data_IF_929202614881
#
_entry.id   IF_929202614881
#
_cell.length_a   1.000
_cell.length_b   1.000
_cell.length_c   1.000
_cell.angle_alpha   90.00
_cell.angle_beta   90.00
_cell.angle_gamma   90.00
#
_symmetry.space_group_name_H-M   'P 1'
#
loop_
_entity.id
_entity.type
_entity.pdbx_description
1 polymer ?
#
# COMPACT_ATOMS: atom_id res chain seq x y z
N UNK A 1 -23.31 -28.38 38.09
CA UNK A 1 -22.44 -26.95 36.73
C UNK A 1 -23.24 -26.39 36.43
N UNK A 2 -24.07 -25.28 36.17
CA UNK A 2 -24.45 -24.11 35.67
C UNK A 2 -23.52 -23.55 34.44
N UNK A 3 -23.67 -23.65 33.51
CA UNK A 3 -23.22 -22.63 32.48
C UNK A 3 -24.26 -22.13 31.81
N UNK A 4 -24.26 -20.83 31.77
CA UNK A 4 -24.76 -20.08 30.71
C UNK A 4 -23.86 -18.62 29.85
N UNK A 5 -24.57 -18.06 28.72
CA UNK A 5 -23.71 -16.70 28.31
C UNK A 5 -23.72 -15.86 29.10
N UNK A 6 -23.22 -15.08 29.42
CA UNK A 6 -23.46 -14.09 30.46
C UNK A 6 -22.85 -12.54 29.19
N UNK A 7 -22.29 -12.52 28.00
CA UNK A 7 -22.18 -11.85 27.08
C UNK A 7 -22.23 -12.14 26.52
N UNK A 8 -22.46 -11.51 24.82
CA UNK A 8 -21.72 -11.42 23.51
C UNK A 8 -22.01 -9.65 23.32
N UNK A 9 -20.81 -9.78 22.49
CA UNK A 9 -20.55 -8.47 21.82
C UNK A 9 -19.91 -8.90 20.17
N UNK A 10 -20.75 -8.80 19.26
CA UNK A 10 -20.61 -9.27 17.84
C UNK A 10 -20.48 -10.84 17.86
N UNK A 11 -19.71 -11.47 17.89
CA UNK A 11 -19.09 -12.54 17.16
C UNK A 11 -18.40 -12.73 19.00
N UNK A 12 -18.22 -12.54 19.58
CA UNK A 12 -17.64 -13.07 21.41
C UNK A 12 -18.81 -12.71 22.40
N UNK A 13 -18.85 -14.58 22.52
CA UNK A 13 -19.63 -15.07 23.57
C UNK A 13 -18.71 -15.04 24.72
N UNK A 14 -19.08 -14.35 25.89
CA UNK A 14 -18.44 -15.01 27.32
C UNK A 14 -19.42 -16.00 28.30
N UNK A 15 -19.19 -16.91 28.10
CA UNK A 15 -19.34 -18.32 29.29
C UNK A 15 -19.07 -18.12 30.20
N UNK A 16 -20.35 -18.09 31.83
CA UNK A 16 -19.92 -18.75 32.98
C UNK A 16 -20.30 -19.87 33.40
N UNK A 17 -19.48 -20.55 33.99
CA UNK A 17 -19.77 -21.80 34.51
C UNK A 17 -19.38 -21.49 36.17
N UNK A 18 -20.61 -22.37 36.85
CA UNK A 18 -20.92 -22.40 38.07
C UNK A 18 -20.77 -23.40 38.69
N UNK A 19 -20.16 -24.01 39.85
CA UNK A 19 -19.74 -24.90 40.27
C UNK A 19 -21.32 -25.13 41.44
N UNK A 20 -22.13 -26.28 41.86
CA UNK A 20 -23.38 -26.01 41.93
C UNK A 20 -22.95 -26.25 43.53
N UNK A 21 -21.68 -27.01 43.90
CA UNK A 21 -21.63 -27.27 44.78
C UNK A 21 -20.52 -26.33 46.00
N UNK A 22 -19.64 -26.02 45.05
CA UNK A 22 -18.33 -24.94 46.06
C UNK A 22 -18.91 -23.81 45.52
N UNK A 23 -19.61 -23.52 44.73
CA UNK A 23 -20.26 -22.17 44.20
C UNK A 23 -18.81 -21.49 43.16
N UNK A 24 -18.31 -21.45 42.86
CA UNK A 24 -17.13 -21.13 42.25
C UNK A 24 -17.18 -21.37 40.74
N UNK A 25 -17.18 -19.75 40.43
CA UNK A 25 -17.86 -18.94 38.84
C UNK A 25 -16.03 -19.46 38.18
N UNK A 26 -16.31 -19.73 37.35
CA UNK A 26 -15.14 -19.30 36.04
C UNK A 26 -15.72 -18.69 34.73
N UNK A 27 -15.24 -17.89 33.90
CA UNK A 27 -15.58 -17.01 32.29
C UNK A 27 -14.51 -17.37 31.96
N UNK A 28 -15.32 -18.00 30.50
CA UNK A 28 -14.54 -18.31 29.66
C UNK A 28 -15.20 -17.52 28.11
N UNK A 29 -14.00 -16.58 27.41
CA UNK A 29 -14.79 -16.08 26.16
C UNK A 29 -14.21 -16.92 25.09
N UNK A 30 -14.73 -16.90 24.02
CA UNK A 30 -14.75 -17.61 23.17
C UNK A 30 -13.54 -16.94 21.86
N UNK A 31 -12.80 -15.74 22.15
CA UNK A 31 -12.05 -15.30 21.30
C UNK A 31 -10.88 -14.61 22.85
N UNK A 32 -9.59 -14.91 22.60
CA UNK A 32 -8.59 -14.12 23.06
C UNK A 32 -8.13 -12.71 22.85
N UNK A 33 -7.72 -12.17 23.81
CA UNK A 33 -6.65 -11.05 23.50
C UNK A 33 -7.62 -9.47 23.96
N UNK A 34 -6.90 -9.03 24.64
CA UNK A 34 -6.94 -7.71 25.22
C UNK A 34 -8.26 -6.95 25.68
N UNK A 35 -7.85 -5.76 26.16
CA UNK A 35 -8.77 -4.82 27.14
C UNK A 35 -9.86 -4.46 26.20
N UNK A 36 -11.16 -4.78 26.70
CA UNK A 36 -12.86 -4.79 26.46
C UNK A 36 -13.22 -4.21 24.81
N UNK A 37 -11.95 -4.08 23.58
CA UNK A 37 -12.44 -3.73 22.36
C UNK A 37 -11.89 -4.38 21.38
N UNK A 38 -10.85 -5.40 21.60
CA UNK A 38 -9.77 -5.72 20.58
C UNK A 38 -9.67 -7.18 20.10
N UNK A 39 -11.03 -7.73 20.75
CA UNK A 39 -10.74 -9.38 20.34
C UNK A 39 -10.39 -9.35 18.98
N UNK A 40 -9.49 -10.69 19.04
CA UNK A 40 -8.77 -10.92 17.92
C UNK A 40 -9.84 -11.28 16.65
N UNK A 41 -10.72 -11.79 16.70
CA UNK A 41 -11.95 -12.15 15.72
C UNK A 41 -12.26 -10.96 15.20
N UNK A 42 -12.62 -9.85 15.56
CA UNK A 42 -12.85 -8.68 15.28
C UNK A 42 -11.56 -8.17 14.31
N UNK A 43 -10.69 -8.43 14.99
CA UNK A 43 -9.53 -7.83 14.36
C UNK A 43 -9.67 -8.53 12.68
N UNK A 44 -9.95 -9.78 13.11
CA UNK A 44 -9.62 -10.95 11.50
C UNK A 44 -10.65 -10.23 10.93
N UNK A 45 -11.90 -10.04 11.43
CA UNK A 45 -13.31 -9.45 10.29
C UNK A 45 -12.90 -8.30 9.64
N UNK A 46 -12.48 -7.52 10.12
CA UNK A 46 -12.28 -6.39 9.68
C UNK A 46 -11.18 -6.21 9.03
N UNK A 47 -10.07 -6.62 9.06
CA UNK A 47 -8.83 -7.24 8.11
C UNK A 47 -9.66 -7.20 6.94
N UNK A 48 -10.20 -8.27 6.75
CA UNK A 48 -10.95 -9.09 5.74
C UNK A 48 -11.74 -8.05 5.49
N UNK A 49 -12.52 -7.41 5.74
CA UNK A 49 -13.64 -6.42 4.95
C UNK A 49 -13.15 -5.66 4.13
N UNK A 50 -11.15 -4.78 5.14
CA UNK A 50 -10.76 -3.92 4.26
C UNK A 50 -9.95 -4.65 2.78
N UNK A 51 -10.01 -5.71 2.90
CA UNK A 51 -8.63 -6.75 2.04
C UNK A 51 -9.81 -6.72 0.98
N UNK A 52 -11.33 -7.31 1.73
CA UNK A 52 -12.12 -7.55 0.30
C UNK A 52 -13.10 -5.73 -0.27
N UNK A 53 -12.57 -4.81 0.49
CA UNK A 53 -12.81 -3.69 -0.06
C UNK A 53 -14.05 -3.06 -0.09
N UNK A 54 -14.77 -3.58 1.13
CA UNK A 54 -16.12 -3.62 1.51
C UNK A 54 -16.36 -2.66 3.01
N UNK A 55 -15.71 -2.91 3.69
CA UNK A 55 -15.10 -1.75 4.64
C UNK A 55 -16.22 -1.92 5.25
N UNK A 56 -16.72 -1.02 6.59
CA UNK A 56 -17.91 -1.04 7.65
C UNK A 56 -19.11 -2.02 7.03
N UNK A 57 -19.47 -1.09 5.91
CA UNK A 57 -21.01 -1.97 5.74
C UNK A 57 -20.69 -3.17 5.33
N UNK A 58 -19.43 -3.24 4.72
CA UNK A 58 -19.84 -5.53 4.53
C UNK A 58 -19.40 -6.10 5.74
N UNK A 59 -18.63 -5.41 6.50
CA UNK A 59 -18.81 -6.01 8.01
C UNK A 59 -20.46 -5.90 8.63
N UNK A 60 -20.94 -4.76 8.58
CA UNK A 60 -22.54 -4.95 9.26
C UNK A 60 -23.51 -6.16 8.50
N UNK A 61 -23.08 -6.10 7.16
CA UNK A 61 -23.70 -7.33 6.42
C UNK A 61 -23.37 -8.55 6.92
N UNK A 62 -21.92 -8.75 6.98
CA UNK A 62 -21.68 -10.05 7.58
C UNK A 62 -22.59 -10.40 9.00
N UNK A 63 -21.92 -9.29 9.95
CA UNK A 63 -23.01 -9.45 11.17
C UNK A 63 -24.08 -9.65 11.39
N UNK A 64 -24.65 -9.47 10.51
CA UNK A 64 -26.25 -9.51 10.41
C UNK A 64 -26.98 -11.12 9.40
N UNK A 65 -26.31 -11.10 8.60
CA UNK A 65 -26.18 -12.35 7.48
C UNK A 65 -25.86 -13.93 8.95
N UNK A 66 -24.81 -13.40 9.42
CA UNK A 66 -25.06 -14.39 10.72
C UNK A 66 -25.61 -14.43 12.26
N UNK A 67 -26.59 -13.35 12.08
CA UNK A 67 -27.44 -12.88 13.09
C UNK A 67 -26.22 -12.87 14.52
N UNK A 68 -25.41 -12.11 14.38
CA UNK A 68 -24.88 -11.04 15.53
C UNK A 68 -25.32 -9.34 15.15
N UNK A 69 -25.21 -9.03 16.24
CA UNK A 69 -24.40 -7.61 16.36
C UNK A 69 -23.54 -6.91 16.28
N UNK A 70 -23.92 -5.85 15.02
CA UNK A 70 -22.87 -5.55 14.21
C UNK A 70 -22.26 -4.60 15.23
N UNK A 71 -20.54 -4.26 15.44
CA UNK A 71 -20.02 -3.34 16.07
C UNK A 71 -20.18 -1.63 15.91
N UNK A 72 -19.92 -1.00 16.24
CA UNK A 72 -20.97 -0.10 15.89
C UNK A 72 -19.42 0.95 15.50
N UNK A 73 -19.63 1.27 14.55
CA UNK A 73 -18.87 2.54 13.18
C UNK A 73 -17.49 3.23 14.40
N UNK A 74 -17.80 3.76 15.32
CA UNK A 74 -15.94 4.09 15.95
C UNK A 74 -15.30 2.85 16.81
N UNK A 75 -16.19 1.62 17.14
CA UNK A 75 -15.37 0.04 17.41
C UNK A 75 -14.77 0.02 15.82
N UNK A 76 -15.15 -0.07 14.69
CA UNK A 76 -14.71 -0.56 13.32
C UNK A 76 -13.35 -0.26 13.11
N UNK A 77 -13.55 1.50 13.22
CA UNK A 77 -12.51 2.51 12.55
C UNK A 77 -11.19 2.06 13.49
N UNK A 78 -11.75 2.81 14.97
CA UNK A 78 -10.70 2.18 15.74
C UNK A 78 -9.45 0.78 15.29
N UNK A 79 -10.33 -0.78 15.73
CA UNK A 79 -9.78 -1.38 14.91
C UNK A 79 -8.59 -1.25 13.81
N UNK A 80 -9.45 -0.60 12.64
CA UNK A 80 -9.14 -0.35 11.49
C UNK A 80 -7.75 0.71 11.78
N UNK A 81 -7.54 1.58 12.22
CA UNK A 81 -6.29 2.48 12.45
C UNK A 81 -5.05 1.68 13.48
N UNK A 82 -5.64 0.55 14.39
CA UNK A 82 -4.72 -0.24 14.95
C UNK A 82 -3.70 -1.29 13.55
N UNK A 83 -4.60 -1.54 12.96
CA UNK A 83 -4.08 -2.73 12.05
C UNK A 83 -3.68 -1.83 10.70
N UNK A 84 -4.07 -0.38 10.10
CA UNK A 84 -2.80 0.90 9.84
C UNK A 84 -1.91 0.93 10.63
N UNK A 85 -1.82 1.04 11.28
CA UNK A 85 -0.46 1.57 12.47
C UNK A 85 0.09 0.36 12.44
N UNK A 86 -0.13 -0.98 12.53
CA UNK A 86 0.55 -1.77 12.46
C UNK A 86 1.36 -2.06 11.22
N UNK A 87 0.56 -2.34 10.35
CA UNK A 87 1.17 -2.56 8.93
C UNK A 87 2.21 -1.67 8.33
N UNK A 88 2.26 -0.30 8.43
CA UNK A 88 2.75 0.67 8.35
C UNK A 88 4.51 0.16 9.21
N UNK A 89 4.12 -0.06 10.49
CA UNK A 89 5.55 -0.41 10.78
C UNK A 89 5.85 -1.45 10.44
N UNK A 90 5.51 -2.76 10.26
CA UNK A 90 5.75 -3.89 9.70
C UNK A 90 6.69 -3.72 8.21
N UNK A 91 6.00 -2.81 7.41
CA UNK A 91 6.06 -2.28 5.98
C UNK A 91 7.70 -1.23 6.29
N UNK A 92 7.32 -0.86 7.43
CA UNK A 92 8.91 0.11 7.25
C UNK A 92 9.89 -1.19 7.84
N UNK A 93 9.55 -1.47 8.25
CA UNK A 93 11.03 -2.76 9.02
C UNK A 93 11.90 -3.32 8.04
N UNK A 94 10.74 -3.90 6.80
CA UNK A 94 10.74 -4.60 6.11
C UNK A 94 11.44 -3.79 4.71
N UNK A 95 11.26 -2.91 4.38
CA UNK A 95 11.77 -1.49 3.76
C UNK A 95 13.42 -1.27 4.27
N UNK A 96 13.75 -1.05 5.40
CA UNK A 96 14.93 -0.86 6.25
C UNK A 96 15.55 -2.30 6.09
N UNK A 97 15.15 -3.18 6.31
CA UNK A 97 15.51 -4.73 6.15
C UNK A 97 16.30 -5.10 4.74
N UNK A 98 15.38 -4.95 3.31
CA UNK A 98 15.37 -4.68 2.49
C UNK A 98 16.88 -4.18 1.80
N UNK A 99 17.26 -2.46 1.99
CA UNK A 99 17.70 -1.86 2.42
C UNK A 99 19.55 -2.30 2.75
N UNK A 100 19.12 -2.93 3.82
CA UNK A 100 20.48 -3.18 4.59
C UNK A 100 21.25 -4.54 4.02
N UNK A 101 20.16 -5.22 3.30
CA UNK A 101 20.57 -6.51 2.98
C UNK A 101 21.30 -6.01 1.26
N UNK A 102 20.60 -5.25 0.41
CA UNK A 102 21.40 -4.54 -0.39
C UNK A 102 22.48 -3.89 -0.51
N UNK A 103 22.41 -3.44 0.77
CA UNK A 103 23.81 -2.76 1.12
C UNK A 103 24.95 -3.76 1.41
N UNK A 104 24.82 -4.35 2.38
CA UNK A 104 25.56 -5.34 2.03
C UNK A 104 26.11 -5.86 1.13
N UNK A 105 25.72 -6.58 -0.06
CA UNK A 105 25.66 -6.95 -1.44
C UNK A 105 26.81 -6.30 -2.16
N UNK A 106 26.06 -5.19 -1.89
CA UNK A 106 26.83 -3.85 -2.73
C UNK A 106 28.47 -3.59 -1.90
N UNK A 107 28.62 -3.87 -1.02
CA UNK A 107 29.59 -3.40 -0.36
C UNK A 107 30.71 -4.94 -0.98
N UNK A 108 29.85 -5.81 -0.75
CA UNK A 108 30.93 -6.84 -0.86
C UNK A 108 31.22 -7.42 -2.59
N UNK A 109 30.34 -6.29 -3.62
CA UNK A 109 30.51 -6.69 -4.72
C UNK A 109 31.41 -5.31 -5.51
N UNK A 110 31.46 -4.29 -4.55
CA UNK A 110 32.18 -2.74 -5.39
C UNK A 110 33.65 -3.12 -4.39
N UNK A 111 33.63 -4.11 -3.36
CA UNK A 111 35.00 -3.58 -2.50
C UNK A 111 35.34 -1.92 -1.81
N UNK A 112 33.66 -1.21 -1.51
CA UNK A 112 34.04 -0.12 -0.77
C UNK A 112 32.55 -0.34 0.07
N UNK A 113 32.77 0.87 1.14
CA UNK A 113 32.21 0.78 2.19
C UNK A 113 31.11 1.89 1.99
N UNK A 114 31.05 2.73 1.03
CA UNK A 114 30.06 4.04 0.62
C UNK A 114 29.03 3.83 1.58
N UNK A 115 28.56 5.22 2.10
CA UNK A 115 27.60 5.21 3.11
C UNK A 115 25.96 4.92 1.90
N UNK A 116 26.51 5.82 0.73
CA UNK A 116 25.60 6.05 -0.32
C UNK A 116 26.31 5.28 -1.88
N UNK A 117 25.24 4.13 -2.30
CA UNK A 117 25.14 3.52 -3.10
C UNK A 117 24.95 3.67 -4.82
N UNK A 118 25.14 4.01 -5.53
CA UNK A 118 24.40 4.34 -7.05
C UNK A 118 23.88 2.28 -7.18
N UNK A 119 22.81 2.55 -7.60
CA UNK A 119 22.00 1.43 -8.03
C UNK A 119 20.93 1.47 -9.23
N UNK A 120 20.78 0.38 -9.68
CA UNK A 120 20.20 0.33 -11.19
C UNK A 120 18.66 -0.44 -10.90
N UNK A 121 17.54 0.49 -10.77
CA UNK A 121 16.55 0.65 -10.75
C UNK A 121 15.10 0.18 -11.54
N UNK A 122 14.19 -0.50 -11.29
CA UNK A 122 12.51 -0.43 -11.86
C UNK A 122 11.74 0.31 -11.07
N UNK A 123 11.44 0.97 -11.90
CA UNK A 123 10.53 1.84 -11.43
C UNK A 123 8.85 2.03 -11.84
N UNK A 124 7.75 1.69 -11.34
CA UNK A 124 6.31 2.14 -12.02
C UNK A 124 5.57 2.36 -11.27
N UNK A 125 4.18 2.41 -11.55
CA UNK A 125 3.50 3.08 -10.61
C UNK A 125 1.97 1.99 -11.44
N UNK A 126 1.26 1.90 -10.18
CA UNK A 126 -0.41 1.11 -10.24
C UNK A 126 -1.27 2.34 -9.49
N UNK A 127 -2.74 1.96 -9.95
CA UNK A 127 -3.61 2.74 -9.23
C UNK A 127 -4.77 1.93 -8.96
N UNK A 128 -5.44 1.92 -8.01
CA UNK A 128 -6.85 1.41 -7.26
C UNK A 128 -7.54 0.89 -8.33
N UNK A 129 -7.59 1.94 -9.38
CA UNK A 129 -8.35 1.48 -10.65
C UNK A 129 -8.44 1.61 -11.85
N UNK A 130 -8.20 0.59 -12.97
CA UNK A 130 -8.52 1.16 -14.36
C UNK A 130 -9.03 2.40 -14.89
N UNK A 131 -7.91 3.02 -15.69
CA UNK A 131 -8.67 4.53 -16.45
C UNK A 131 -8.18 5.51 -15.64
N UNK A 132 -8.69 6.57 -16.04
CA UNK A 132 -8.25 7.70 -15.81
C UNK A 132 -9.19 8.88 -14.61
N UNK A 133 -9.55 7.56 -13.33
CA UNK A 133 -10.24 7.98 -12.59
C UNK A 133 -10.06 7.57 -11.00
N UNK A 134 -9.03 6.83 -11.34
CA UNK A 134 -8.25 6.33 -9.50
C UNK A 134 -7.69 7.56 -9.13
N UNK A 135 -8.57 7.14 -7.49
CA UNK A 135 -8.23 8.58 -6.01
C UNK A 135 -7.01 7.77 -5.41
N UNK A 136 -6.30 6.74 -5.84
CA UNK A 136 -5.37 6.10 -5.14
C UNK A 136 -4.31 5.52 -6.07
N UNK A 137 -2.86 6.40 -5.72
CA UNK A 137 -1.99 5.25 -6.72
C UNK A 137 -0.66 5.08 -5.71
N UNK A 138 -0.04 4.27 -6.19
CA UNK A 138 1.06 3.99 -5.45
C UNK A 138 2.54 3.51 -7.04
N UNK A 139 3.55 4.19 -6.70
CA UNK A 139 4.72 3.86 -7.30
C UNK A 139 6.02 3.31 -6.56
N UNK A 140 6.71 2.30 -7.25
CA UNK A 140 7.54 1.64 -6.65
C UNK A 140 8.99 1.69 -6.95
N UNK A 141 10.40 1.56 -6.21
CA UNK A 141 11.27 1.52 -6.51
C UNK A 141 12.19 -0.05 -6.38
N UNK A 142 11.96 -0.52 -7.35
CA UNK A 142 12.77 -2.17 -7.34
C UNK A 142 14.34 -2.40 -7.61
N UNK A 143 14.94 -2.99 -6.88
CA UNK A 143 16.70 -3.23 -7.44
C UNK A 143 16.09 -4.23 -8.39
N UNK A 144 17.03 -4.10 -9.59
CA UNK A 144 17.13 -4.92 -10.86
C UNK A 144 17.36 -6.41 -10.71
N UNK A 145 18.72 -6.21 -10.06
CA UNK A 145 20.05 -7.60 -9.78
C UNK A 145 18.40 -8.50 -8.75
N UNK A 146 18.65 -7.96 -7.81
CA UNK A 146 18.08 -8.37 -6.41
C UNK A 146 16.38 -8.83 -6.58
N UNK A 147 15.93 -7.53 -7.05
CA UNK A 147 14.22 -7.75 -7.02
C UNK A 147 13.69 -7.23 -5.70
N UNK A 148 14.83 -6.56 -5.09
CA UNK A 148 14.25 -5.81 -3.51
C UNK A 148 13.15 -4.87 -3.96
N UNK A 149 12.19 -4.07 -3.32
CA UNK A 149 11.61 -3.05 -3.37
C UNK A 149 12.66 -1.92 -2.10
N UNK A 150 12.96 -1.08 -2.54
CA UNK A 150 13.56 -0.13 -1.76
C UNK A 150 12.95 1.78 -1.39
N UNK A 151 12.37 1.59 -2.18
CA UNK A 151 11.36 2.67 -1.73
C UNK A 151 10.29 2.69 -2.53
N UNK A 152 9.11 3.59 -2.03
CA UNK A 152 7.83 3.38 -2.18
C UNK A 152 6.77 4.47 -1.99
N UNK A 153 6.40 5.49 -2.73
CA UNK A 153 4.89 6.60 -2.34
C UNK A 153 3.54 6.09 -2.68
N UNK A 154 2.72 6.06 -1.78
CA UNK A 154 1.08 6.09 -1.61
C UNK A 154 0.87 7.48 -2.27
N UNK A 155 -0.11 7.86 -3.32
CA UNK A 155 -0.63 8.81 -3.42
C UNK A 155 -2.07 8.89 -3.53
N UNK A 156 -2.72 9.65 -3.01
CA UNK A 156 -4.22 10.27 -2.66
C UNK A 156 -4.81 11.65 -3.26
N UNK A 157 -6.19 11.45 -3.89
CA UNK A 157 -6.33 12.11 -4.17
C UNK A 157 -7.55 12.39 -3.72
N UNK A 158 -7.75 11.36 -2.92
CA UNK A 158 -9.35 11.50 -2.15
C UNK A 158 -9.16 11.46 -0.48
N UNK A 159 -10.26 12.19 0.13
CA UNK A 159 -10.14 11.95 1.49
C UNK A 159 -11.86 11.76 1.76
N UNK A 160 -12.25 11.23 2.72
CA UNK A 160 -13.62 11.29 3.30
C UNK A 160 -13.98 12.33 3.49
N UNK A 161 -13.23 13.32 4.48
CA UNK A 161 -13.80 14.20 5.22
C UNK A 161 -13.83 15.57 4.26
N UNK A 162 -12.79 15.74 3.30
CA UNK A 162 -12.89 16.59 2.22
C UNK A 162 -14.09 16.60 0.54
N UNK A 163 -14.17 15.33 0.41
CA UNK A 163 -15.13 15.12 -0.38
C UNK A 163 -16.47 16.17 -0.17
N UNK A 164 -17.17 16.05 0.83
CA UNK A 164 -18.31 16.32 1.70
C UNK A 164 -18.69 18.09 1.44
N UNK A 165 -17.64 19.01 1.10
CA UNK A 165 -17.27 20.18 1.93
C UNK A 165 -17.57 21.28 0.44
N UNK A 166 -18.42 21.62 0.18
CA UNK A 166 -18.26 22.63 -0.98
C UNK A 166 -18.03 24.29 -0.58
N UNK A 167 -18.07 24.58 0.78
CA UNK A 167 -18.42 25.67 1.07
C UNK A 167 -16.73 26.48 1.38
N UNK A 168 -16.06 25.97 1.36
CA UNK A 168 -14.42 25.98 1.49
C UNK A 168 -13.89 26.06 2.94
N UNK A 169 -14.29 26.22 3.83
CA UNK A 169 -13.98 25.74 5.48
C UNK A 169 -14.10 24.23 5.36
N UNK A 170 -12.66 23.44 4.87
CA UNK A 170 -12.52 22.44 5.52
C UNK A 170 -11.64 21.85 7.20
N UNK A 171 -13.17 21.27 7.85
CA UNK A 171 -12.37 21.12 9.29
C UNK A 171 -10.92 20.37 9.75
N UNK A 172 -10.40 20.97 10.44
CA UNK A 172 -9.18 20.07 11.09
C UNK A 172 -8.98 18.61 11.25
N UNK A 173 -8.28 17.80 10.33
CA UNK A 173 -8.72 16.39 9.79
C UNK A 173 -7.43 16.10 9.51
N UNK A 174 -6.71 14.79 9.83
CA UNK A 174 -5.81 14.10 9.70
C UNK A 174 -5.91 13.74 7.78
N UNK A 175 -6.04 14.71 6.66
CA UNK A 175 -6.31 14.69 5.52
C UNK A 175 -5.49 13.48 4.74
N UNK A 176 -6.32 12.49 4.40
CA UNK A 176 -5.11 11.69 3.83
C UNK A 176 -4.68 11.71 1.88
N UNK A 177 -5.58 13.26 1.77
CA UNK A 177 -5.39 13.86 0.27
C UNK A 177 -3.97 14.33 0.47
N UNK A 178 -2.80 14.09 -0.19
CA UNK A 178 -1.26 14.26 -0.55
C UNK A 178 -0.86 14.61 -2.13
N UNK A 179 -1.92 14.21 -2.94
CA UNK A 179 -1.71 14.68 -4.35
C UNK A 179 -2.73 15.21 -4.95
N UNK A 180 -2.81 16.46 -5.90
CA UNK A 180 -3.50 17.65 -6.31
C UNK A 180 -2.92 17.55 -8.13
N UNK A 181 -3.86 16.89 -9.01
CA UNK A 181 -3.83 16.59 -10.36
C UNK A 181 -4.73 15.58 -10.74
N UNK A 182 -4.01 14.73 -11.91
CA UNK A 182 -5.47 14.12 -12.49
C UNK A 182 -4.55 12.62 -12.36
N UNK A 183 -5.30 11.25 -12.62
CA UNK A 183 -4.55 9.84 -11.99
C UNK A 183 -3.24 9.77 -12.93
N UNK A 184 -3.00 10.17 -13.97
CA UNK A 184 -1.81 9.84 -15.08
C UNK A 184 -0.60 10.82 -14.23
N UNK A 185 -0.95 11.99 -13.96
CA UNK A 185 0.05 12.67 -12.85
C UNK A 185 0.55 12.25 -11.59
N UNK A 186 -0.27 11.19 -11.15
CA UNK A 186 0.45 10.88 -9.91
C UNK A 186 1.57 10.17 -10.06
N UNK A 187 1.99 9.47 -11.20
CA UNK A 187 3.19 8.59 -11.91
C UNK A 187 3.79 9.28 -11.61
N UNK A 188 3.82 10.83 -11.79
CA UNK A 188 4.96 11.51 -12.99
C UNK A 188 5.76 12.13 -11.06
N UNK A 189 4.75 12.50 -10.35
CA UNK A 189 4.81 13.18 -9.22
C UNK A 189 5.26 12.01 -8.02
N UNK A 190 5.22 10.60 -8.18
CA UNK A 190 5.70 9.59 -7.42
C UNK A 190 6.76 9.55 -7.69
N UNK A 191 7.36 9.58 -9.00
CA UNK A 191 8.84 9.46 -9.16
C UNK A 191 9.62 10.87 -8.73
N UNK A 192 9.20 11.97 -8.55
CA UNK A 192 9.63 13.20 -7.69
C UNK A 192 10.34 13.07 -6.43
N UNK A 193 8.93 12.60 -5.79
CA UNK A 193 9.19 12.13 -4.33
C UNK A 193 10.46 11.60 -4.11
N UNK A 194 10.12 10.19 -4.93
CA UNK A 194 11.02 9.16 -4.71
C UNK A 194 12.61 9.01 -5.25
N UNK A 195 13.32 9.76 -6.61
CA UNK A 195 14.02 10.53 -6.63
C UNK A 195 14.60 11.60 -5.21
N UNK A 196 13.61 12.04 -4.84
CA UNK A 196 13.89 13.13 -4.04
C UNK A 196 14.54 13.20 -2.90
N UNK A 197 13.88 12.05 -2.16
CA UNK A 197 14.50 11.57 -1.03
C UNK A 197 15.01 10.50 -1.03
N UNK A 198 15.84 10.17 -1.70
CA UNK A 198 16.76 7.94 -2.15
C UNK A 198 17.73 8.58 -1.32
N UNK A 199 19.03 9.59 -1.74
CA UNK A 199 19.72 9.56 -0.51
C UNK A 199 19.60 9.81 0.98
N UNK A 200 18.47 11.05 1.11
CA UNK A 200 18.81 10.98 2.36
C UNK A 200 17.59 9.52 3.33
N UNK A 201 16.59 9.34 2.46
CA UNK A 201 15.92 7.99 3.41
C UNK A 201 16.47 6.62 3.10
N UNK A 202 16.67 6.08 1.77
CA UNK A 202 17.00 5.24 1.40
C UNK A 202 18.92 4.61 1.43
N UNK A 203 19.22 6.14 1.09
CA UNK A 203 20.70 5.50 1.42
C UNK A 203 21.70 4.98 -0.07
N UNK A 204 20.75 5.56 -1.04
CA UNK A 204 21.05 5.08 -2.70
C UNK A 204 20.62 6.27 -3.73
N UNK A 205 21.59 6.27 -4.52
CA UNK A 205 21.13 7.00 -5.98
C UNK A 205 20.47 6.14 -6.80
N UNK A 206 19.58 6.49 -7.43
CA UNK A 206 19.17 5.74 -8.67
C UNK A 206 19.30 6.21 -9.93
N UNK A 207 20.51 5.91 -10.24
CA UNK A 207 21.00 6.16 -11.26
C UNK A 207 20.97 5.92 -12.87
N UNK A 208 20.39 4.16 -12.90
CA UNK A 208 19.75 4.12 -14.12
C UNK A 208 18.44 3.20 -13.73
N UNK A 209 17.75 3.47 -14.68
CA UNK A 209 16.14 3.41 -14.58
C UNK A 209 15.53 2.69 -15.62
N UNK A 210 14.88 1.28 -15.65
CA UNK A 210 14.34 0.63 -16.23
C UNK A 210 12.93 0.73 -15.98
N UNK A 211 12.18 1.63 -17.45
CA UNK A 211 10.91 1.89 -17.34
C UNK A 211 9.74 1.52 -18.75
N UNK A 212 8.82 2.20 -18.53
CA UNK A 212 7.72 2.32 -19.46
C UNK A 212 8.43 2.96 -21.06
N UNK A 213 7.85 2.64 -22.08
CA UNK A 213 8.80 3.42 -22.81
C UNK A 213 8.18 5.10 -23.08
N UNK A 214 6.64 5.47 -22.87
CA UNK A 214 6.17 6.63 -22.98
C UNK A 214 6.26 6.92 -21.08
N UNK A 215 6.81 6.56 -20.39
CA UNK A 215 7.09 7.42 -18.99
C UNK A 215 7.23 8.98 -19.32
N UNK A 216 6.66 9.45 -18.46
CA UNK A 216 7.08 11.36 -18.39
C UNK A 216 7.53 11.17 -17.25
N UNK A 217 7.57 10.40 -16.16
CA UNK A 217 8.23 10.32 -14.75
C UNK A 217 10.00 10.13 -15.01
N UNK A 218 10.71 10.07 -16.05
CA UNK A 218 12.04 10.20 -16.42
C UNK A 218 12.49 11.74 -16.56
N UNK A 219 11.56 12.29 -17.55
CA UNK A 219 11.24 14.05 -17.93
C UNK A 219 11.13 14.58 -16.75
N UNK A 220 10.84 14.60 -15.79
CA UNK A 220 10.11 14.96 -14.44
C UNK A 220 11.70 14.98 -13.95
N UNK A 221 12.29 13.79 -13.74
CA UNK A 221 13.51 13.52 -12.81
C UNK A 221 14.19 14.09 -13.07
N UNK A 222 14.57 14.28 -14.71
CA UNK A 222 15.79 14.51 -15.06
C UNK A 222 15.80 16.32 -14.72
N UNK A 223 14.26 16.51 -15.29
CA UNK A 223 14.27 18.27 -14.60
C UNK A 223 14.47 18.21 -13.43
N UNK A 224 14.46 17.83 -12.24
CA UNK A 224 14.24 17.63 -11.18
C UNK A 224 16.03 17.66 -10.84
N UNK A 225 16.74 17.34 -11.84
CA UNK A 225 17.86 17.19 -11.66
C UNK A 225 18.59 17.00 -9.57
N UNK A 226 17.66 15.52 -9.58
CA UNK A 226 18.30 15.20 -7.86
C UNK A 226 19.72 15.03 -7.81
N UNK A 227 20.86 14.70 -8.08
CA UNK A 227 22.41 14.20 -8.44
C UNK A 227 23.13 15.37 -8.73
N UNK A 228 22.73 15.96 -9.58
CA UNK A 228 23.93 16.92 -10.26
C UNK A 228 24.33 15.91 -11.59
N UNK A 229 23.83 15.08 -11.92
CA UNK A 229 24.30 13.95 -13.04
C UNK A 229 23.37 13.30 -14.03
N UNK A 230 23.11 13.60 -15.28
CA UNK A 230 22.06 12.65 -15.90
C UNK A 230 22.01 11.12 -15.22
N UNK A 231 20.32 10.60 -15.44
CA UNK A 231 20.13 9.29 -14.93
C UNK A 231 19.91 8.92 -16.28
N UNK A 232 20.10 7.77 -16.41
CA UNK A 232 19.91 6.56 -17.89
C UNK A 232 18.68 6.09 -17.78
N UNK A 233 17.88 6.07 -19.17
CA UNK A 233 16.29 5.36 -18.75
C UNK A 233 16.88 4.19 -19.92
N UNK A 234 16.68 2.87 -19.48
CA UNK A 234 16.30 1.31 -20.18
C UNK A 234 14.84 1.41 -20.77
N UNK A 235 14.60 1.26 -21.68
CA UNK A 235 13.32 0.54 -21.75
C UNK A 235 12.94 -1.15 -21.02
N UNK A 236 11.04 -0.98 -20.90
CA UNK A 236 11.31 -2.17 -20.61
C UNK A 236 11.27 -3.62 -21.71
N UNK A 237 11.77 -4.53 -21.76
CA UNK A 237 12.05 -5.19 -22.77
C UNK A 237 10.15 -5.82 -23.02
N UNK A 238 9.15 -5.76 -22.43
CA UNK A 238 8.02 -6.28 -22.64
C UNK A 238 7.39 -4.94 -23.81
N UNK A 239 7.88 -3.99 -23.16
CA UNK A 239 7.69 -2.77 -23.92
C UNK A 239 7.85 -2.86 -25.42
N UNK A 240 9.25 -3.23 -25.54
CA UNK A 240 10.42 -3.39 -26.80
C UNK A 240 9.57 -4.16 -27.86
N UNK A 241 8.80 -5.12 -27.14
CA UNK A 241 8.35 -7.01 -27.86
C UNK A 241 7.07 -5.96 -28.38
N UNK A 242 6.61 -5.29 -27.61
CA UNK A 242 5.11 -4.74 -27.88
C UNK A 242 5.22 -3.79 -29.02
N UNK A 243 6.67 -2.74 -28.66
CA UNK A 243 6.54 -1.72 -30.57
C UNK A 243 6.42 -2.62 -31.20
N UNK A 244 7.89 -3.66 -31.35
CA UNK A 244 8.17 -4.06 -32.36
C UNK A 244 7.01 -5.02 -32.84
N UNK A 245 6.19 -5.73 -32.48
CA UNK A 245 4.93 -6.05 -32.79
C UNK A 245 4.12 -4.96 -33.16
N UNK A 246 4.18 -3.95 -33.05
CA UNK A 246 2.83 -2.95 -33.14
C UNK A 246 3.63 -2.61 -34.80
N UNK A 247 4.99 -2.11 -35.08
CA UNK A 247 5.28 -2.05 -35.67
C UNK A 247 6.04 -2.69 -37.32
N UNK A 248 5.70 -3.94 -36.82
CA UNK A 248 5.58 -5.29 -38.07
C UNK A 248 3.93 -5.36 -38.37
N UNK A 249 3.09 -5.14 -37.19
CA UNK A 249 1.75 -5.40 -37.92
C UNK A 249 1.47 -3.95 -38.83
N UNK A 250 1.63 -2.91 -38.71
CA UNK A 250 1.59 -1.56 -39.72
C UNK A 250 1.96 -1.59 -40.82
N UNK A 251 3.56 -2.55 -40.87
CA UNK A 251 4.14 -2.60 -42.04
C UNK A 251 3.19 -3.57 -42.92
N UNK A 252 2.64 -5.12 -42.60
CA UNK A 252 2.69 -6.02 -42.80
C UNK A 252 0.62 -5.33 -43.63
N UNK A 253 0.23 -4.26 -43.16
CA UNK A 253 -1.18 -3.96 -43.38
C UNK A 253 -1.46 -2.89 -44.81
N UNK A 254 -0.11 -2.32 -44.61
CA UNK A 254 0.37 -1.31 -45.48
C UNK A 254 0.87 -1.89 -46.70
N UNK A 255 1.81 -3.47 -46.62
CA UNK A 255 1.78 -4.10 -47.57
C UNK A 255 0.41 -5.23 -48.51
N UNK A 256 -0.29 -5.20 -47.75
CA UNK A 256 -1.77 -6.02 -48.03
C UNK A 256 -3.02 -5.03 -48.41
N UNK A 257 -2.82 -3.39 -48.04
CA UNK A 257 -3.99 -2.57 -48.71
C UNK A 257 -2.97 -1.57 -50.21
N UNK A 258 -2.00 -2.33 -50.82
CA UNK A 258 -1.27 -2.33 -52.18
C UNK A 258 -1.66 -2.86 -53.30
N UNK A 259 -2.69 -3.71 -53.32
CA UNK A 259 -3.57 -4.51 -54.38
C UNK A 259 -4.79 -4.47 -54.02
#
# INVERSE_FOLDING_TARGET
MQVKEVKLLGMVSTFSAVCNNCKIEKKITTSGGGDKESYHIHEQLVKSTLWCGTGFAGATSMFVAFNFDPLSEKSYYKIAKKIEEEGIGKLERAMEKSRAILHDILNERDGNNNEVKDIYVSCDGSWSKRGFTANYGFVSVIEVSTGYCVDFVVLSKWCKTCVGISDGQVPDHECTKNFHGSSPAMEVEGWKMLWGRSVAKCKFRYMQVVSDGDSKGITAVQTLDPYGVPIEKFECVNHVAKQLGTALLNASKKSTSRW
#
